data_IF_616657520116
#
_entry.id   IF_616657520116
#
_cell.length_a   1.000
_cell.length_b   1.000
_cell.length_c   1.000
_cell.angle_alpha   90.00
_cell.angle_beta   90.00
_cell.angle_gamma   90.00
#
_symmetry.space_group_name_H-M   'P 1'
#
loop_
_entity.id
_entity.type
_entity.pdbx_description
1 polymer ?
#
# COMPACT_ATOMS: atom_id res chain seq x y z
N UNK A 1 14.88 -14.26 27.71
CA UNK A 1 13.84 -13.21 27.13
C UNK A 1 15.63 -12.37 26.29
N UNK A 2 15.25 -12.15 25.12
CA UNK A 2 15.82 -12.38 24.07
C UNK A 2 16.23 -10.73 24.11
N UNK A 3 17.66 -10.46 23.63
CA UNK A 3 18.03 -8.98 22.87
C UNK A 3 18.11 -9.70 21.44
N UNK A 4 17.21 -8.89 20.64
CA UNK A 4 17.02 -9.14 19.31
C UNK A 4 17.68 -8.39 18.23
N UNK A 5 18.71 -8.48 18.17
CA UNK A 5 19.23 -7.98 16.56
C UNK A 5 18.94 -7.89 15.20
N UNK A 6 18.52 -6.79 14.48
CA UNK A 6 18.79 -6.83 13.23
C UNK A 6 18.73 -5.23 12.26
N UNK A 7 18.99 -5.69 11.08
CA UNK A 7 18.82 -4.56 10.51
C UNK A 7 17.90 -4.19 10.19
N UNK A 8 17.54 -2.83 10.04
CA UNK A 8 16.45 -2.23 10.30
C UNK A 8 16.18 -0.53 9.04
N UNK A 9 15.19 -0.77 7.88
CA UNK A 9 14.65 0.72 7.89
C UNK A 9 13.37 1.33 8.80
N UNK A 10 13.70 2.38 9.29
CA UNK A 10 12.76 3.36 9.55
C UNK A 10 11.83 3.71 8.65
N UNK A 11 10.85 3.34 9.40
CA UNK A 11 9.26 3.87 8.32
C UNK A 11 8.64 5.04 8.77
N UNK A 12 8.77 5.09 10.41
CA UNK A 12 7.65 6.04 10.85
C UNK A 12 8.45 6.73 12.13
N UNK A 13 8.49 7.71 12.45
CA UNK A 13 9.03 8.10 13.98
C UNK A 13 8.30 9.28 14.22
N UNK A 14 7.58 9.07 15.75
CA UNK A 14 6.78 9.93 15.97
C UNK A 14 6.82 9.95 17.93
N UNK A 15 6.66 11.45 17.74
CA UNK A 15 6.78 12.03 19.23
C UNK A 15 6.20 10.96 20.35
N UNK A 16 6.58 10.61 21.63
CA UNK A 16 5.65 10.43 22.66
C UNK A 16 6.45 10.70 23.49
N UNK A 17 4.83 11.21 24.42
CA UNK A 17 5.35 12.20 25.89
C UNK A 17 6.21 12.73 25.51
N UNK A 18 7.09 13.33 26.33
CA UNK A 18 8.24 14.45 26.70
C UNK A 18 9.41 14.60 25.73
N UNK A 19 10.42 13.43 26.30
CA UNK A 19 11.58 12.69 26.07
C UNK A 19 11.68 11.52 25.23
N UNK A 20 10.21 10.98 24.90
CA UNK A 20 10.41 9.25 23.94
C UNK A 20 9.40 9.82 22.77
N UNK A 21 10.13 8.33 21.64
CA UNK A 21 9.74 8.00 20.63
C UNK A 21 9.12 6.61 20.35
N UNK A 22 8.13 6.80 19.51
CA UNK A 22 7.14 5.39 19.41
C UNK A 22 7.58 5.66 17.64
N UNK A 23 8.56 4.20 17.59
CA UNK A 23 9.45 4.22 16.08
C UNK A 23 8.54 2.97 15.46
N UNK A 24 8.20 3.34 14.45
CA UNK A 24 8.30 1.53 13.53
C UNK A 24 9.29 1.48 12.13
N UNK A 25 9.58 0.56 12.12
CA UNK A 25 11.11 -0.17 11.49
C UNK A 25 10.03 -1.50 10.21
N UNK A 26 10.76 -1.60 9.46
CA UNK A 26 10.62 -2.68 8.87
C UNK A 26 12.08 -3.31 9.08
N UNK A 27 12.17 -4.71 9.99
CA UNK A 27 13.39 -5.68 10.09
C UNK A 27 13.49 -6.44 8.87
N UNK A 28 15.06 -6.71 9.19
CA UNK A 28 15.39 -8.09 8.04
C UNK A 28 14.89 -9.89 8.73
N UNK A 29 14.77 -9.34 10.06
CA UNK A 29 14.96 -10.83 10.68
C UNK A 29 13.06 -10.70 10.87
N UNK A 30 12.74 -9.85 11.85
CA UNK A 30 11.36 -10.04 12.42
C UNK A 30 9.94 -8.75 11.54
N UNK A 31 9.93 -8.45 10.22
CA UNK A 31 9.13 -7.82 9.17
C UNK A 31 8.83 -6.06 10.05
N UNK A 32 7.90 -6.24 10.30
CA UNK A 32 7.22 -4.87 10.74
C UNK A 32 7.37 -4.76 11.91
N UNK A 33 7.92 -3.92 13.14
CA UNK A 33 7.93 -4.08 14.69
C UNK A 33 7.56 -2.53 15.05
N UNK A 34 6.96 -2.23 15.86
CA UNK A 34 7.33 -0.98 16.36
C UNK A 34 7.67 -1.18 17.93
N UNK A 35 8.61 0.18 18.72
CA UNK A 35 9.50 0.17 19.50
C UNK A 35 9.42 1.60 20.02
N UNK A 36 9.10 1.67 21.49
CA UNK A 36 9.60 2.51 22.47
C UNK A 36 11.11 2.97 22.49
N UNK A 37 11.42 4.27 21.78
CA UNK A 37 12.67 5.07 21.84
C UNK A 37 12.79 5.51 22.93
N UNK A 38 13.34 5.66 24.47
CA UNK A 38 13.04 6.32 25.72
C UNK A 38 14.31 7.38 25.76
N UNK A 39 14.14 8.39 25.64
CA UNK A 39 14.93 9.62 26.08
C UNK A 39 15.19 10.40 24.67
N UNK A 40 14.82 9.48 23.33
CA UNK A 40 14.85 10.06 22.09
C UNK A 40 15.15 11.22 21.71
N UNK A 41 14.60 12.17 22.58
CA UNK A 41 14.40 14.11 22.26
C UNK A 41 15.40 14.24 23.26
N UNK A 42 16.37 13.91 24.28
CA UNK A 42 16.66 14.27 25.10
C UNK A 42 18.12 15.25 24.31
N UNK A 43 18.38 16.35 24.33
CA UNK A 43 19.78 16.98 24.07
C UNK A 43 20.94 15.96 23.70
N UNK A 44 21.48 14.84 25.20
CA UNK A 44 22.10 13.65 24.76
C UNK A 44 21.53 12.47 24.83
N UNK A 45 21.17 12.39 24.15
CA UNK A 45 20.43 11.39 23.37
C UNK A 45 21.49 10.08 22.60
N UNK A 46 21.60 9.34 22.81
CA UNK A 46 22.31 8.10 22.61
C UNK A 46 21.69 7.71 21.28
N UNK A 47 20.61 7.88 20.53
CA UNK A 47 20.08 7.21 19.19
C UNK A 47 20.09 8.53 18.39
N UNK A 48 20.90 9.67 18.49
CA UNK A 48 21.11 11.03 17.73
C UNK A 48 19.74 11.11 16.30
N UNK A 49 20.89 10.97 15.53
CA UNK A 49 19.62 10.60 13.87
C UNK A 49 19.24 8.94 13.36
N UNK A 50 19.91 8.13 14.09
CA UNK A 50 19.51 7.06 13.98
C UNK A 50 17.84 6.59 14.09
N UNK A 51 16.92 7.45 14.58
CA UNK A 51 15.60 6.75 15.06
C UNK A 51 15.23 8.14 13.92
N UNK A 52 15.64 8.77 12.84
CA UNK A 52 14.62 9.84 11.66
C UNK A 52 13.71 8.88 10.50
N UNK A 53 13.12 8.89 10.15
CA UNK A 53 12.34 8.29 9.02
C UNK A 53 13.47 8.08 7.84
N UNK A 54 12.96 6.77 6.90
CA UNK A 54 14.24 5.78 6.03
C UNK A 54 15.65 6.06 6.19
N UNK A 55 16.34 6.04 7.94
CA UNK A 55 17.42 5.83 7.70
C UNK A 55 17.72 3.87 7.93
N UNK A 56 18.18 3.45 7.62
CA UNK A 56 19.40 2.03 7.68
C UNK A 56 19.71 2.25 8.71
N UNK A 57 19.77 1.38 9.82
CA UNK A 57 20.25 1.27 11.06
C UNK A 57 20.49 -0.24 11.45
N UNK A 58 21.39 -0.74 12.58
CA UNK A 58 20.99 -2.27 13.43
C UNK A 58 20.20 -1.88 14.20
N UNK A 59 19.78 -2.51 14.85
CA UNK A 59 19.28 -2.34 15.85
C UNK A 59 19.24 -3.42 17.09
N UNK A 60 19.22 -2.76 17.92
CA UNK A 60 18.69 -3.83 19.41
C UNK A 60 17.40 -3.61 19.79
N UNK A 61 16.54 -4.66 20.35
CA UNK A 61 15.45 -4.37 20.54
C UNK A 61 15.18 -5.56 21.53
N UNK A 62 14.36 -5.01 22.73
CA UNK A 62 13.87 -5.75 24.12
C UNK A 62 12.83 -6.38 24.02
N UNK A 63 12.23 -7.49 23.76
CA UNK A 63 11.00 -7.75 24.02
C UNK A 63 10.53 -7.48 25.19
N UNK A 64 9.16 -7.28 25.74
CA UNK A 64 8.35 -7.00 26.69
C UNK A 64 7.40 -8.59 26.76
N UNK A 65 7.14 -8.98 28.00
CA UNK A 65 6.48 -9.94 28.31
C UNK A 65 5.26 -8.78 27.99
N UNK A 66 3.56 -9.73 27.59
CA UNK A 66 2.38 -8.93 27.30
C UNK A 66 2.34 -7.79 26.82
N UNK A 67 3.35 -6.77 25.76
CA UNK A 67 3.30 -5.88 25.03
C UNK A 67 3.53 -5.97 24.10
N UNK A 68 2.85 -5.17 23.09
CA UNK A 68 3.19 -4.90 21.96
C UNK A 68 4.37 -3.98 20.92
N UNK A 69 4.87 -3.49 21.99
CA UNK A 69 6.18 -2.43 21.58
C UNK A 69 6.86 -3.23 22.66
N UNK A 70 8.36 -3.19 21.30
CA UNK A 70 9.60 -3.78 22.04
C UNK A 70 9.84 -2.02 22.38
N UNK A 71 11.07 -2.42 23.75
CA UNK A 71 12.37 -1.36 24.01
C UNK A 71 13.25 -1.41 23.22
N UNK A 72 13.40 -0.34 22.41
CA UNK A 72 14.46 0.12 21.71
C UNK A 72 15.86 0.05 22.67
N UNK A 73 16.97 -0.23 22.44
CA UNK A 73 18.03 -0.01 23.53
C UNK A 73 18.97 0.30 22.77
N UNK A 74 19.19 0.18 21.66
CA UNK A 74 20.51 0.87 20.29
C UNK A 74 19.92 0.59 18.96
N UNK A 75 20.52 1.82 18.42
CA UNK A 75 19.85 2.16 17.04
C UNK A 75 21.67 2.86 16.48
N UNK A 76 22.54 1.82 15.78
CA UNK A 76 23.45 2.33 15.34
C UNK A 76 23.50 2.14 13.53
N UNK A 77 23.96 3.63 13.18
CA UNK A 77 23.62 4.31 11.96
C UNK A 77 24.33 3.22 10.98
N UNK A 78 23.36 3.05 9.70
CA UNK A 78 24.47 2.31 8.47
C UNK A 78 24.03 3.80 7.68
N UNK A 79 22.99 4.02 7.20
CA UNK A 79 23.15 4.89 6.03
C UNK A 79 21.62 5.99 6.34
N UNK A 80 21.75 7.20 6.06
CA UNK A 80 20.77 8.32 6.23
C UNK A 80 20.24 8.86 5.11
N UNK A 81 20.69 8.46 3.87
CA UNK A 81 20.31 9.17 2.52
C UNK A 81 20.08 10.65 2.67
N UNK A 82 20.80 11.40 2.91
CA UNK A 82 20.69 12.89 3.55
C UNK A 82 20.09 14.07 2.01
N UNK A 83 19.96 13.09 0.53
CA UNK A 83 19.49 14.27 0.00
C UNK A 83 17.31 13.73 0.23
N UNK A 84 17.47 12.76 0.53
CA UNK A 84 15.88 13.01 0.84
C UNK A 84 15.34 13.79 1.63
N UNK A 85 16.36 14.44 2.47
CA UNK A 85 15.42 16.02 2.97
C UNK A 85 16.03 16.93 2.47
N UNK A 86 16.58 17.30 1.39
CA UNK A 86 17.05 18.18 0.68
C UNK A 86 16.13 18.45 -0.19
N UNK A 87 15.29 17.58 -0.65
CA UNK A 87 14.41 17.81 -1.94
C UNK A 87 12.92 17.12 -1.32
N UNK A 88 12.02 18.37 -1.56
CA UNK A 88 10.79 17.53 -1.01
C UNK A 88 10.02 16.06 -1.87
N UNK A 89 10.24 16.43 -3.05
CA UNK A 89 10.26 15.48 -3.76
C UNK A 89 10.54 14.18 -3.92
N UNK A 90 11.65 14.04 -3.46
CA UNK A 90 12.72 12.81 -2.81
C UNK A 90 12.17 12.28 -1.77
N UNK A 91 11.57 13.84 -0.76
CA UNK A 91 11.24 13.40 0.56
C UNK A 91 9.94 12.65 0.32
N UNK A 92 8.81 13.04 -0.16
CA UNK A 92 8.04 12.29 -0.35
C UNK A 92 7.39 11.03 -1.20
N UNK A 93 8.18 11.11 -2.39
CA UNK A 93 8.53 9.26 -2.69
C UNK A 93 9.17 8.70 -1.66
N UNK A 94 10.03 8.67 -0.83
CA UNK A 94 10.26 7.81 0.12
C UNK A 94 9.63 7.62 1.27
N UNK A 95 8.97 8.82 1.62
CA UNK A 95 8.54 8.67 2.13
C UNK A 95 6.18 7.64 1.94
N UNK A 96 6.03 7.58 0.68
CA UNK A 96 4.92 6.87 -0.60
C UNK A 96 5.79 5.66 -0.10
N UNK A 97 7.02 5.02 -0.66
CA UNK A 97 7.63 3.70 -0.29
C UNK A 97 7.02 3.14 1.38
N UNK A 98 7.71 3.83 2.22
CA UNK A 98 7.94 3.92 3.67
C UNK A 98 6.29 3.74 4.21
N UNK A 99 5.33 4.44 3.80
CA UNK A 99 3.75 4.41 3.92
C UNK A 99 3.10 3.34 3.59
N UNK A 100 3.70 2.46 1.97
CA UNK A 100 2.57 1.45 1.43
C UNK A 100 3.49 0.70 2.61
N UNK A 101 4.30 0.36 2.58
CA UNK A 101 5.01 -0.77 3.06
C UNK A 101 4.41 -0.84 4.19
N UNK A 102 4.27 0.08 5.32
CA UNK A 102 3.86 0.15 6.93
C UNK A 102 2.33 -0.40 6.52
N UNK A 103 1.63 -0.14 5.49
CA UNK A 103 0.40 0.09 5.07
C UNK A 103 -0.31 -1.83 5.04
N UNK A 104 0.77 -2.46 3.43
CA UNK A 104 0.70 -3.88 3.27
C UNK A 104 1.01 -4.56 3.82
N UNK A 105 2.05 -4.33 4.94
CA UNK A 105 2.38 -5.88 5.78
C UNK A 105 2.11 -5.70 7.01
N UNK A 106 1.81 -7.22 7.92
CA UNK A 106 1.66 -7.39 8.88
C UNK A 106 2.54 -7.52 9.84
N UNK A 107 2.13 -7.21 11.31
CA UNK A 107 3.24 -7.12 12.18
C UNK A 107 3.97 -8.30 12.23
N UNK A 108 5.47 -8.34 12.90
CA UNK A 108 6.36 -9.79 12.50
C UNK A 108 6.07 -10.08 11.42
N UNK A 109 5.98 -10.11 10.65
CA UNK A 109 5.60 -10.76 8.79
C UNK A 109 7.05 -10.02 8.01
N UNK A 110 7.75 -11.14 8.59
CA UNK A 110 9.61 -11.27 7.72
C UNK A 110 9.70 -12.01 6.78
N UNK A 111 9.45 -10.68 5.65
CA UNK A 111 9.69 -10.49 4.24
C UNK A 111 11.44 -10.64 3.59
N UNK A 112 12.59 -11.12 3.61
CA UNK A 112 13.87 -10.37 3.40
C UNK A 112 13.87 -9.69 2.47
N UNK A 113 13.26 -10.58 0.98
CA UNK A 113 13.23 -9.95 -0.54
C UNK A 113 12.65 -8.18 -0.05
N UNK A 114 10.63 -8.07 0.63
CA UNK A 114 10.64 -6.83 0.32
C UNK A 114 11.77 -5.80 1.51
N UNK A 115 12.47 -6.27 2.32
CA UNK A 115 13.67 -5.45 3.20
C UNK A 115 14.59 -4.96 2.27
N UNK A 116 14.91 -5.97 1.20
CA UNK A 116 15.90 -5.30 0.30
C UNK A 116 15.63 -4.75 -0.85
N UNK A 117 13.75 -4.34 -1.08
CA UNK A 117 13.48 -3.71 -2.09
C UNK A 117 12.82 -2.58 -1.74
N UNK A 118 12.48 -2.40 -0.53
CA UNK A 118 12.55 -0.96 0.29
C UNK A 118 13.82 -0.59 0.29
N UNK A 119 15.16 -1.09 0.54
CA UNK A 119 16.33 -0.20 1.12
C UNK A 119 16.97 -0.07 -0.14
N UNK A 120 17.00 -0.91 -1.91
CA UNK A 120 17.14 -0.39 -2.76
C UNK A 120 16.16 0.73 -3.66
N UNK A 121 15.09 0.72 -2.87
CA UNK A 121 14.31 1.84 -3.62
C UNK A 121 14.51 3.50 -2.71
N UNK A 122 14.99 2.91 -1.65
CA UNK A 122 15.08 4.52 -0.46
C UNK A 122 16.47 5.08 -1.51
N UNK A 123 17.40 3.54 -1.65
CA UNK A 123 18.53 4.51 -2.05
C UNK A 123 18.77 4.41 -3.57
N UNK A 124 17.62 4.01 -4.50
CA UNK A 124 17.28 4.58 -5.76
C UNK A 124 16.89 6.24 -5.91
N UNK A 125 15.64 6.22 -4.92
CA UNK A 125 15.52 7.76 -4.90
C UNK A 125 16.51 8.93 -4.86
N UNK A 126 17.80 8.49 -3.59
CA UNK A 126 19.06 9.50 -3.83
C UNK A 126 19.60 9.68 -5.21
N UNK A 127 19.38 8.88 -6.31
CA UNK A 127 20.22 9.21 -7.42
C UNK A 127 19.33 9.11 -8.26
N UNK A 128 18.19 9.06 -7.92
CA UNK A 128 17.03 9.50 -9.24
C UNK A 128 16.49 10.86 -10.17
N UNK A 129 16.79 10.23 -11.36
CA UNK A 129 16.32 11.49 -12.05
C UNK A 129 15.10 12.26 -11.97
N UNK A 130 14.19 10.55 -12.28
CA UNK A 130 12.78 10.90 -11.88
C UNK A 130 12.32 10.18 -10.57
N UNK A 131 12.16 10.50 -9.45
CA UNK A 131 11.92 10.14 -8.25
C UNK A 131 10.34 9.99 -8.43
N UNK A 132 9.48 10.79 -9.21
CA UNK A 132 7.93 10.22 -9.13
C UNK A 132 8.23 8.93 -10.16
N UNK A 133 8.44 8.45 -11.05
CA UNK A 133 8.63 6.98 -11.91
C UNK A 133 9.35 6.13 -10.81
N UNK A 134 10.49 6.46 -10.16
CA UNK A 134 10.92 5.42 -9.26
C UNK A 134 10.35 4.47 -8.51
N UNK A 135 9.21 6.02 -7.60
CA UNK A 135 8.07 5.64 -6.28
C UNK A 135 7.26 4.61 -7.41
N UNK A 136 7.33 5.00 -8.61
CA UNK A 136 5.89 3.82 -9.45
C UNK A 136 6.54 2.79 -9.70
N UNK A 137 7.47 2.73 -9.52
CA UNK A 137 8.08 1.40 -10.10
C UNK A 137 8.19 0.44 -9.32
N UNK A 138 8.66 1.22 -7.71
CA UNK A 138 8.64 0.37 -6.68
C UNK A 138 7.20 0.29 -6.09
N UNK A 139 6.22 0.78 -6.47
CA UNK A 139 4.73 0.56 -6.03
C UNK A 139 4.50 -1.19 -7.04
N UNK A 140 4.44 -0.89 -7.86
CA UNK A 140 4.16 -1.73 -9.22
C UNK A 140 4.91 -3.32 -8.55
N UNK A 141 6.33 -3.01 -8.05
CA UNK A 141 6.59 -4.11 -7.55
C UNK A 141 6.62 -4.94 -6.29
N UNK A 142 6.24 -3.80 -5.19
CA UNK A 142 6.13 -4.15 -4.00
C UNK A 142 4.51 -4.82 -4.21
N UNK A 143 3.25 -4.31 -5.09
CA UNK A 143 2.02 -4.98 -4.77
C UNK A 143 2.71 -6.67 -5.71
N UNK A 144 3.46 -6.51 -6.19
CA UNK A 144 4.07 -8.17 -6.76
C UNK A 144 4.40 -9.26 -5.62
N UNK A 145 5.31 -8.55 -4.61
CA UNK A 145 5.81 -8.88 -3.73
C UNK A 145 5.01 -9.40 -2.49
N UNK A 146 3.87 -8.48 -2.39
CA UNK A 146 3.10 -8.77 -1.40
C UNK A 146 1.70 -9.57 -1.51
N UNK A 147 1.76 -10.14 -3.01
CA UNK A 147 0.53 -11.22 -3.40
C UNK A 147 -0.91 -10.41 -3.99
N UNK A 148 -0.42 -9.07 -4.21
CA UNK A 148 -1.33 -8.22 -4.58
C UNK A 148 -1.02 -8.11 -5.94
N UNK A 149 -0.31 -8.90 -6.74
CA UNK A 149 -0.16 -8.34 -8.24
C UNK A 149 -1.12 -8.28 -8.95
N UNK A 150 -1.61 -7.16 -9.70
CA UNK A 150 -2.63 -7.05 -10.38
C UNK A 150 -2.68 -7.96 -11.48
N UNK A 151 -3.97 -8.29 -11.56
CA UNK A 151 -4.27 -9.48 -12.70
C UNK A 151 -4.30 -8.69 -14.27
N UNK A 152 -3.45 -9.25 -14.96
CA UNK A 152 -3.37 -8.99 -16.70
C UNK A 152 -3.17 -10.08 -17.31
N UNK A 153 -3.54 -11.44 -17.08
CA UNK A 153 -3.19 -12.36 -17.96
C UNK A 153 -4.61 -12.65 -18.58
N UNK A 154 -6.11 -12.70 -17.65
CA UNK A 154 -7.44 -12.93 -18.12
C UNK A 154 -7.82 -12.28 -17.38
N UNK A 155 -9.06 -11.58 -17.49
CA UNK A 155 -10.07 -11.18 -16.95
C UNK A 155 -10.59 -11.23 -15.38
N UNK A 156 -10.34 -10.54 -14.62
CA UNK A 156 -10.15 -10.61 -13.63
C UNK A 156 -11.43 -10.66 -12.73
N UNK A 157 -12.75 -10.71 -13.99
CA UNK A 157 -14.29 -10.30 -13.01
C UNK A 157 -14.52 -11.88 -13.35
N UNK A 158 -14.45 -12.52 -15.10
CA UNK A 158 -15.06 -13.74 -15.42
C UNK A 158 -13.93 -14.62 -15.44
N UNK A 159 -12.65 -14.96 -15.29
CA UNK A 159 -11.53 -15.35 -15.92
C UNK A 159 -11.14 -15.77 -16.93
N UNK A 160 -11.79 -15.82 -18.00
CA UNK A 160 -11.83 -15.57 -19.22
C UNK A 160 -10.71 -15.09 -19.80
N UNK A 161 -10.03 -16.11 -20.66
CA UNK A 161 -8.42 -15.40 -21.22
C UNK A 161 -8.46 -14.26 -22.21
N UNK A 162 -7.75 -13.08 -22.23
CA UNK A 162 -7.73 -12.19 -23.11
C UNK A 162 -7.24 -12.71 -24.65
N UNK A 163 -8.33 -12.26 -25.24
CA UNK A 163 -8.40 -12.80 -27.09
C UNK A 163 -9.52 -13.97 -27.15
N UNK A 164 -9.95 -14.64 -26.51
CA UNK A 164 -11.20 -15.60 -26.59
C UNK A 164 -11.97 -15.03 -26.87
N UNK A 165 -13.04 -15.56 -27.36
CA UNK A 165 -14.71 -15.07 -27.73
C UNK A 165 -15.05 -15.01 -26.45
N UNK A 166 -15.57 -13.37 -26.48
CA UNK A 166 -16.83 -12.71 -25.11
C UNK A 166 -15.20 -11.93 -24.57
N UNK A 167 -14.25 -11.63 -24.31
CA UNK A 167 -12.91 -11.16 -24.10
C UNK A 167 -12.57 -10.13 -25.01
N UNK A 168 -13.20 -9.34 -25.51
CA UNK A 168 -12.22 -7.72 -26.51
C UNK A 168 -11.91 -7.16 -25.75
N UNK A 169 -12.02 -6.06 -26.50
CA UNK A 169 -11.12 -4.74 -26.83
C UNK A 169 -12.27 -3.42 -26.51
N UNK A 170 -11.70 -2.18 -25.70
CA UNK A 170 -10.71 -1.96 -24.91
C UNK A 170 -10.93 -3.09 -23.58
N UNK A 171 -9.36 -2.98 -22.98
CA UNK A 171 -9.33 -3.96 -21.76
C UNK A 171 -9.48 -2.68 -20.32
N UNK A 172 -10.39 -2.67 -19.95
CA UNK A 172 -9.64 -1.27 -18.53
C UNK A 172 -8.90 -2.04 -17.31
N UNK A 173 -8.99 -1.61 -16.29
CA UNK A 173 -8.29 -1.82 -15.44
C UNK A 173 -9.86 -1.18 -13.93
N UNK A 174 -9.94 -2.36 -13.13
CA UNK A 174 -10.82 -2.25 -12.15
C UNK A 174 -10.43 -2.33 -10.98
N UNK A 175 -9.60 -1.12 -10.08
CA UNK A 175 -9.00 -1.38 -9.36
C UNK A 175 -9.39 -2.34 -7.42
N UNK A 176 -10.86 -2.32 -7.91
CA UNK A 176 -11.84 -3.19 -7.09
C UNK A 176 -12.13 -4.86 -7.75
N UNK A 177 -11.48 -4.88 -8.76
CA UNK A 177 -11.12 -6.47 -9.14
C UNK A 177 -9.80 -6.54 -9.24
N UNK A 178 -9.16 -5.93 -8.53
CA UNK A 178 -7.54 -6.36 -8.88
C UNK A 178 -6.76 -6.43 -10.02
N UNK A 179 -7.40 -5.86 -11.15
CA UNK A 179 -6.81 -6.15 -12.23
C UNK A 179 -7.65 -5.71 -13.83
N UNK A 180 -7.11 -6.03 -14.79
CA UNK A 180 -7.53 -5.94 -15.97
C UNK A 180 -9.32 -6.39 -16.47
N UNK A 181 -10.29 -5.84 -16.45
CA UNK A 181 -12.17 -6.51 -17.21
C UNK A 181 -12.10 -5.92 -18.42
N UNK A 182 -12.78 -7.19 -19.53
CA UNK A 182 -13.33 -7.18 -20.21
C UNK A 182 -14.26 -6.16 -20.38
N UNK A 183 -14.55 -5.98 -21.47
CA UNK A 183 -15.58 -4.91 -21.97
C UNK A 183 -17.16 -4.89 -21.15
N UNK A 184 -17.49 -6.23 -21.42
CA UNK A 184 -18.77 -6.87 -20.91
C UNK A 184 -18.55 -6.98 -19.19
N UNK A 185 -17.73 -7.29 -18.60
CA UNK A 185 -17.58 -7.03 -17.07
C UNK A 185 -17.34 -5.25 -16.68
N UNK A 186 -16.63 -4.74 -17.15
CA UNK A 186 -16.80 -3.30 -17.05
C UNK A 186 -17.96 -2.24 -17.39
N UNK A 187 -19.22 -2.82 -18.20
CA UNK A 187 -20.06 -2.53 -18.19
C UNK A 187 -21.31 -2.79 -17.33
N UNK A 188 -21.07 -3.87 -16.55
CA UNK A 188 -21.83 -4.32 -15.22
C UNK A 188 -21.41 -3.63 -13.94
N UNK A 189 -20.34 -3.06 -14.01
CA UNK A 189 -19.64 -2.67 -12.67
C UNK A 189 -20.44 -1.38 -12.17
N UNK A 190 -20.85 -1.37 -10.84
CA UNK A 190 -20.68 0.26 -10.34
C UNK A 190 -19.08 1.13 -9.81
N UNK A 191 -18.41 0.20 -9.81
CA UNK A 191 -17.07 0.96 -9.48
C UNK A 191 -16.49 1.62 -11.01
N UNK A 192 -15.55 2.78 -10.71
CA UNK A 192 -14.91 3.08 -11.69
C UNK A 192 -13.68 2.27 -12.17
N UNK A 193 -14.16 1.82 -13.51
CA UNK A 193 -12.73 1.34 -14.62
C UNK A 193 -11.87 2.10 -14.92
N UNK A 194 -10.71 2.20 -15.02
CA UNK A 194 -9.59 3.29 -15.72
C UNK A 194 -9.06 2.50 -16.95
N UNK A 195 -9.44 3.40 -18.10
CA UNK A 195 -8.82 3.37 -19.39
C UNK A 195 -7.23 2.98 -19.48
N UNK A 196 -6.98 1.90 -20.00
CA UNK A 196 -5.40 2.06 -20.26
C UNK A 196 -5.30 1.72 -21.87
N UNK A 197 -4.26 3.06 -22.30
CA UNK A 197 -3.55 2.54 -23.62
C UNK A 197 -2.71 1.00 -23.92
N UNK A 198 -2.88 0.61 -24.98
CA UNK A 198 -1.83 -0.82 -25.18
C UNK A 198 -0.30 -0.72 -24.77
N UNK A 199 0.15 0.88 -24.71
CA UNK A 199 1.26 1.18 -24.42
C UNK A 199 1.59 1.25 -23.19
N UNK A 200 0.21 1.81 -21.85
CA UNK A 200 -0.13 1.25 -20.36
C UNK A 200 0.33 0.07 -20.10
N UNK A 201 -0.67 -0.87 -20.68
CA UNK A 201 -0.63 -2.12 -20.37
C UNK A 201 0.39 -3.10 -20.81
N UNK A 202 1.27 -2.86 -21.94
CA UNK A 202 2.43 -3.42 -22.07
C UNK A 202 3.66 -2.87 -20.64
N UNK A 203 3.30 -2.03 -20.58
CA UNK A 203 4.44 -1.37 -19.88
C UNK A 203 4.13 -1.91 -18.29
N UNK A 204 3.10 -1.99 -18.04
CA UNK A 204 2.64 -2.62 -16.86
C UNK A 204 2.73 -4.08 -16.63
N UNK A 205 2.37 -4.98 -17.40
CA UNK A 205 3.16 -6.33 -17.17
C UNK A 205 4.35 -6.62 -17.47
N UNK A 206 5.56 -5.78 -18.15
CA UNK A 206 6.57 -5.63 -18.24
C UNK A 206 7.34 -5.39 -16.97
N UNK A 207 6.82 -4.16 -16.33
CA UNK A 207 7.26 -3.61 -14.81
C UNK A 207 6.70 -4.90 -13.83
N UNK A 208 5.98 -5.96 -14.12
CA UNK A 208 5.58 -6.63 -12.90
C UNK A 208 6.41 -7.68 -13.25
N UNK A 209 6.95 -8.02 -14.19
CA UNK A 209 8.44 -9.37 -14.51
C UNK A 209 9.47 -8.90 -13.97
N UNK A 210 9.72 -7.51 -13.70
CA UNK A 210 10.89 -7.06 -13.45
C UNK A 210 11.82 -7.80 -12.36
N UNK A 211 13.22 -7.89 -12.17
CA UNK A 211 13.66 -8.31 -10.80
C UNK A 211 13.37 -7.47 -10.09
N UNK A 212 13.30 -7.41 -8.66
CA UNK A 212 13.20 -6.52 -7.49
C UNK A 212 14.31 -5.23 -7.33
N UNK A 213 15.79 -5.60 -7.88
CA UNK A 213 16.82 -5.00 -7.96
C UNK A 213 17.03 -4.09 -9.24
N UNK A 214 15.41 -4.11 -9.89
CA UNK A 214 15.53 -3.18 -10.87
C UNK A 214 14.13 -2.11 -10.66
N UNK A 215 14.10 -1.61 -10.14
CA UNK A 215 13.14 -0.03 -10.23
C UNK A 215 13.69 0.92 -10.50
N UNK A 216 14.57 1.15 -11.26
CA UNK A 216 15.02 2.52 -11.93
C UNK A 216 15.07 2.18 -13.88
N UNK A 217 14.55 1.23 -13.91
CA UNK A 217 14.61 0.73 -15.35
C UNK A 217 13.07 1.33 -16.56
N UNK A 218 12.04 1.64 -15.32
CA UNK A 218 10.81 1.95 -15.99
C UNK A 218 10.96 3.12 -16.67
N UNK A 219 10.51 3.07 -17.73
CA UNK A 219 10.30 4.78 -18.24
C UNK A 219 9.20 4.42 -19.23
N UNK A 220 8.38 5.74 -18.39
CA UNK A 220 7.01 6.24 -18.75
C UNK A 220 6.85 7.51 -18.80
N UNK A 221 6.03 8.16 -20.14
CA UNK A 221 6.12 9.58 -20.45
C UNK A 221 4.92 9.62 -21.15
N UNK A 222 4.40 11.48 -20.58
CA UNK A 222 3.22 11.49 -21.53
C UNK A 222 2.06 10.99 -20.70
N UNK A 223 1.07 10.20 -21.75
CA UNK A 223 -0.34 9.55 -21.55
C UNK A 223 -0.20 8.47 -20.56
N UNK A 224 0.69 7.54 -20.97
CA UNK A 224 1.44 6.58 -20.62
C UNK A 224 1.35 6.16 -18.70
N UNK A 225 2.52 7.37 -18.81
CA UNK A 225 2.38 7.84 -17.73
C UNK A 225 1.17 7.77 -16.37
N UNK A 226 0.79 8.66 -16.93
CA UNK A 226 -0.24 9.85 -16.22
C UNK A 226 -1.93 8.61 -16.22
N UNK A 227 -1.44 7.64 -17.48
CA UNK A 227 -2.64 5.97 -16.97
C UNK A 227 -2.06 5.11 -16.09
N UNK A 228 -0.74 4.66 -15.69
CA UNK A 228 -0.54 3.96 -15.08
C UNK A 228 0.04 4.59 -13.83
N UNK A 229 0.19 5.70 -13.00
CA UNK A 229 0.32 6.59 -11.98
C UNK A 229 -1.12 6.40 -11.53
N UNK A 230 -2.53 6.75 -11.90
CA UNK A 230 -3.55 6.90 -12.14
C UNK A 230 -4.17 5.43 -11.73
N UNK A 231 -3.53 4.10 -12.31
CA UNK A 231 -4.17 2.92 -12.31
C UNK A 231 -3.47 2.43 -10.70
N UNK A 232 -1.88 2.81 -10.53
CA UNK A 232 -1.59 2.02 -9.53
C UNK A 232 -1.97 2.84 -8.53
N UNK A 233 -2.28 4.16 -8.31
CA UNK A 233 -2.66 4.78 -6.65
C UNK A 233 -4.34 4.71 -6.62
N UNK A 234 -4.79 4.20 -7.30
CA UNK A 234 -6.27 3.68 -7.33
C UNK A 234 -6.19 2.21 -6.85
N UNK A 235 -5.59 1.25 -6.89
CA UNK A 235 -5.22 0.19 -6.60
C UNK A 235 -4.30 0.13 -5.32
N UNK A 236 -3.68 0.70 -5.08
CA UNK A 236 -2.80 0.81 -4.10
C UNK A 236 -3.70 1.35 -2.62
N UNK A 237 -4.74 2.34 -3.08
CA UNK A 237 -5.85 2.68 -2.24
C UNK A 237 -6.29 1.36 -1.81
N UNK A 238 -6.63 0.44 -2.81
CA UNK A 238 -7.96 -0.83 -1.99
C UNK A 238 -6.60 -1.43 -1.54
N UNK A 239 -5.83 -1.89 -1.84
CA UNK A 239 -4.82 -2.91 -1.52
C UNK A 239 -4.51 -2.46 0.47
N UNK A 240 -4.29 -1.07 0.32
CA UNK A 240 -4.01 -0.42 1.98
C UNK A 240 -5.17 -0.03 2.47
N UNK A 241 -6.33 -0.27 1.74
CA UNK A 241 -7.74 -0.11 2.71
C UNK A 241 -8.14 1.30 2.78
N UNK A 242 -7.38 2.23 2.41
CA UNK A 242 -6.86 3.62 2.31
C UNK A 242 -6.39 4.06 1.69
N UNK A 243 -6.39 5.56 1.67
CA UNK A 243 -5.68 6.56 1.22
C UNK A 243 -4.58 6.90 1.58
N UNK A 244 -3.30 6.60 0.79
CA UNK A 244 -2.20 7.33 1.66
C UNK A 244 -1.71 8.41 0.66
N UNK A 245 -0.62 9.30 1.91
CA UNK A 245 -0.15 10.51 1.04
C UNK A 245 0.34 10.31 -0.09
N UNK A 246 0.04 11.07 -1.06
CA UNK A 246 0.61 10.41 -2.48
C UNK A 246 1.66 10.86 -2.57
N UNK A 247 2.41 10.55 -3.89
CA UNK A 247 3.79 10.53 -4.05
C UNK A 247 4.36 11.65 -4.33
N UNK A 248 3.57 12.99 -5.41
CA UNK A 248 3.55 14.37 -5.41
C UNK A 248 2.76 15.25 -4.38
N UNK A 249 3.31 15.26 -3.79
CA UNK A 249 1.89 15.91 -2.22
C UNK A 249 2.27 17.25 -2.88
N UNK A 250 3.16 17.89 -4.10
CA UNK A 250 2.84 19.15 -4.40
C UNK A 250 1.97 19.56 -5.16
N UNK A 251 1.73 18.47 -6.52
CA UNK A 251 0.86 18.56 -7.43
C UNK A 251 -0.95 18.16 -6.77
N UNK A 252 -0.72 17.23 -5.56
CA UNK A 252 -2.31 17.00 -5.35
C UNK A 252 -2.73 18.63 -4.29
N UNK A 253 -1.61 19.22 -3.80
CA UNK A 253 -2.34 20.93 -2.83
C UNK A 253 -3.04 21.49 -4.37
N UNK A 254 -1.95 21.33 -5.70
CA UNK A 254 -2.21 22.48 -6.58
C UNK A 254 -3.50 22.33 -7.11
N UNK A 255 -3.95 20.55 -7.15
CA UNK A 255 -5.46 20.31 -7.66
C UNK A 255 -6.55 20.90 -6.10
N UNK A 256 -6.44 20.68 -4.86
CA UNK A 256 -7.39 20.97 -4.20
C UNK A 256 -7.49 22.78 -3.78
N UNK A 257 -6.50 23.33 -4.21
CA UNK A 257 -7.04 24.87 -4.30
C UNK A 257 -7.71 25.06 -5.64
N UNK A 258 -9.04 24.55 -5.92
CA UNK A 258 -9.70 24.84 -6.47
C UNK A 258 -10.42 26.72 -5.92
N UNK A 259 -10.73 27.35 -7.10
CA UNK A 259 -11.43 28.80 -6.68
C UNK A 259 -12.10 29.05 -5.16
N UNK A 260 -11.64 29.73 -4.38
CA UNK A 260 -12.32 30.11 -3.13
C UNK A 260 -13.53 30.65 -3.38
N UNK A 261 -14.49 30.68 -2.62
CA UNK A 261 -16.11 31.15 -2.86
C UNK A 261 -16.09 32.19 -3.23
N UNK A 262 -16.26 32.94 -4.47
CA UNK A 262 -16.80 34.24 -5.16
C UNK A 262 -17.48 34.80 -4.05
N UNK A 263 -16.84 35.98 -3.29
CA UNK A 263 -18.12 36.49 -2.61
C UNK A 263 -19.11 37.02 -3.63
N UNK A 264 -19.97 37.15 -3.71
CA UNK A 264 -20.75 38.23 -4.59
C UNK A 264 -20.44 39.01 -3.40
N UNK A 265 -19.76 40.54 -4.13
CA UNK A 265 -20.00 41.81 -3.41
C UNK A 265 -21.24 42.46 -4.40
N UNK A 266 -22.05 43.14 -3.34
CA UNK A 266 -23.59 43.12 -3.46
C UNK A 266 -23.81 44.11 -4.65
N UNK A 267 -24.97 44.23 -5.19
CA UNK A 267 -25.84 45.47 -5.22
C UNK A 267 -27.36 44.61 -5.26
N UNK A 268 -28.81 45.71 -5.04
CA UNK A 268 -29.79 45.22 -4.31
C UNK A 268 -30.60 44.44 -4.90
N UNK A 269 -31.94 43.64 -4.11
CA UNK A 269 -32.84 43.24 -4.65
C UNK A 269 -33.43 44.38 -5.27
N UNK A 270 -34.52 44.09 -6.61
CA UNK A 270 -35.65 45.06 -6.79
C UNK A 270 -37.11 43.53 -6.95
N UNK A 271 -38.27 43.88 -6.28
CA UNK A 271 -38.71 41.76 -6.35
C UNK A 271 -40.21 42.97 -7.39
N UNK A 272 -40.37 41.94 -8.04
CA UNK A 272 -41.68 41.90 -8.97
C UNK A 272 -42.81 40.46 -8.93
N UNK A 273 -43.54 40.43 -8.30
CA UNK A 273 -44.65 39.88 -8.78
C UNK A 273 -44.70 38.72 -9.95
N UNK A 274 -45.14 37.47 -9.63
CA UNK A 274 -46.39 36.47 -10.19
C UNK A 274 -46.92 35.47 -10.22
N UNK A 275 -47.76 34.37 -9.22
CA UNK A 275 -48.11 33.21 -9.65
C UNK A 275 -47.72 32.32 -8.51
N UNK A 276 -48.48 32.29 -7.59
CA UNK A 276 -48.35 30.90 -6.61
C UNK A 276 -49.45 29.71 -7.74
N UNK A 277 -49.58 28.67 -7.69
CA UNK A 277 -50.51 27.88 -6.85
C UNK A 277 -50.29 26.87 -6.37
N UNK A 278 -50.79 26.98 -5.18
CA UNK A 278 -51.42 25.87 -3.70
C UNK A 278 -51.70 24.31 -4.36
N UNK A 279 -50.90 23.46 -3.65
CA UNK A 279 -51.49 21.59 -3.89
C UNK A 279 -50.13 21.42 -3.51
N UNK A 280 -50.43 21.15 -1.84
CA UNK A 280 -51.34 19.94 -1.10
C UNK A 280 -50.60 18.75 -1.38
N UNK A 281 -49.47 18.03 -0.63
CA UNK A 281 -49.82 16.79 -0.35
C UNK A 281 -48.63 16.25 0.39
N UNK A 282 -48.87 15.27 1.90
CA UNK A 282 -48.23 15.63 2.71
C UNK A 282 -47.14 14.26 2.53
N UNK A 283 -46.73 13.52 3.68
CA UNK A 283 -45.17 13.02 3.49
C UNK A 283 -45.70 11.36 4.04
N UNK A 284 -45.31 10.27 3.04
CA UNK A 284 -45.37 9.01 3.62
C UNK A 284 -43.84 8.32 4.08
N UNK A 285 -43.69 7.81 5.17
CA UNK A 285 -42.51 7.13 5.67
C UNK A 285 -42.86 6.07 5.32
N UNK A 286 -41.68 5.51 5.76
CA UNK A 286 -40.87 3.81 6.21
C UNK A 286 -40.88 2.91 5.39
N UNK A 287 -39.90 2.10 5.37
CA UNK A 287 -39.90 0.73 5.07
C UNK A 287 -38.26 0.26 4.63
N UNK A 288 -37.47 0.45 6.20
CA UNK A 288 -36.53 -0.30 6.30
C UNK A 288 -36.55 -1.92 6.56
N UNK A 289 -35.95 -3.01 5.33
CA UNK A 289 -36.06 -4.00 6.01
C UNK A 289 -34.91 -4.59 6.12
N UNK A 290 -34.24 -5.33 7.06
CA UNK A 290 -33.07 -5.96 7.46
C UNK A 290 -34.12 -7.46 8.07
N UNK A 291 -33.46 -8.66 8.52
CA UNK A 291 -33.26 -10.09 7.57
C UNK A 291 -34.12 -10.85 8.12
N UNK A 292 -34.59 -11.76 6.92
CA UNK A 292 -34.92 -13.02 7.67
C UNK A 292 -34.01 -14.02 8.14
N UNK A 293 -33.83 -14.33 9.56
CA UNK A 293 -33.35 -15.54 10.29
C UNK A 293 -34.19 -16.71 9.90
N UNK A 294 -33.44 -17.84 9.27
CA UNK A 294 -34.24 -18.96 9.45
C UNK A 294 -33.11 -19.75 10.18
N UNK A 295 -33.71 -20.60 11.41
CA UNK A 295 -33.36 -21.92 12.30
C UNK A 295 -33.73 -22.74 11.37
N UNK A 296 -32.17 -23.72 10.81
CA UNK A 296 -32.49 -25.28 10.91
C UNK A 296 -31.74 -26.15 11.80
N UNK A 297 -32.34 -26.98 11.91
CA UNK A 297 -31.82 -27.72 13.53
C UNK A 297 -30.67 -28.58 13.21
N UNK A 298 -30.08 -28.61 14.12
CA UNK A 298 -28.93 -29.43 14.64
C UNK A 298 -29.35 -30.85 14.83
N UNK A 299 -28.51 -31.77 14.13
CA UNK A 299 -28.36 -33.39 14.49
C UNK A 299 -26.82 -34.00 15.06
N UNK A 300 -27.25 -34.62 16.13
CA UNK A 300 -26.02 -34.72 16.45
C UNK A 300 -25.62 -36.36 16.30
N UNK A 301 -24.61 -36.58 15.30
CA UNK A 301 -23.95 -38.41 15.89
C UNK A 301 -22.42 -38.57 15.77
N UNK A 302 -21.99 -38.48 16.68
CA UNK A 302 -20.48 -39.83 17.24
C UNK A 302 -19.80 -40.05 16.19
N UNK A 303 -18.36 -39.50 16.19
CA UNK A 303 -17.42 -40.42 16.95
C UNK A 303 -16.85 -41.29 15.76
N UNK A 304 -15.91 -41.27 15.30
CA UNK A 304 -14.67 -42.04 15.34
C UNK A 304 -12.74 -41.56 14.84
N UNK A 305 -12.67 -41.49 15.92
CA UNK A 305 -10.63 -41.47 15.41
C UNK A 305 -10.34 -42.42 14.50
N UNK A 306 -8.82 -41.74 13.46
CA UNK A 306 -7.99 -42.83 13.13
C UNK A 306 -6.86 -42.14 12.37
N UNK A 307 -5.93 -42.05 12.67
CA UNK A 307 -4.61 -41.14 12.87
C UNK A 307 -4.03 -42.01 10.53
N UNK A 308 -3.56 -41.20 10.26
CA UNK A 308 -2.78 -41.27 8.72
C UNK A 308 -1.82 -42.41 9.20
N UNK A 309 -1.49 -43.20 7.70
CA UNK A 309 -0.65 -43.81 7.57
C UNK A 309 1.29 -43.54 7.35
N UNK A 310 1.87 -43.83 8.45
CA UNK A 310 3.73 -43.78 8.30
C UNK A 310 4.04 -44.71 7.08
N UNK A 311 4.71 -43.86 6.16
CA UNK A 311 6.03 -44.55 5.38
C UNK A 311 7.11 -44.31 5.66
N UNK A 312 7.63 -45.74 6.16
CA UNK A 312 9.03 -45.46 6.87
C UNK A 312 10.22 -45.59 5.59
N UNK A 313 11.44 -45.52 5.90
CA UNK A 313 12.41 -45.06 5.70
C UNK A 313 13.32 -46.30 4.42
N UNK A 314 14.05 -45.81 3.89
CA UNK A 314 15.66 -47.17 3.12
C UNK A 314 16.09 -45.99 3.61
N UNK A 315 17.11 -46.46 4.03
CA UNK A 315 18.89 -46.17 4.29
C UNK A 315 19.23 -46.95 3.05
N UNK A 316 21.00 -46.29 2.95
CA UNK A 316 21.57 -46.94 2.44
C UNK A 316 21.96 -45.77 1.01
N UNK A 317 23.35 -45.84 0.58
CA UNK A 317 24.17 -45.75 0.76
C UNK A 317 25.44 -44.88 0.45
N UNK A 318 26.85 -45.30 0.87
CA UNK A 318 28.38 -44.57 0.68
C UNK A 318 28.29 -44.14 -0.66
N UNK A 319 29.40 -43.10 -0.31
CA UNK A 319 30.70 -42.56 -1.45
C UNK A 319 31.22 -43.99 -1.67
N UNK A 320 32.41 -44.40 -2.15
CA UNK A 320 33.24 -42.84 -2.73
C UNK A 320 33.66 -42.87 -4.24
N UNK A 321 34.13 -41.87 -5.03
CA UNK A 321 35.43 -41.03 -5.52
C UNK A 321 35.42 -39.92 -5.71
#
# INVERSE_FOLDING_TARGET
>A
MGLLKTPAIVLKSRKWGEADRIVTFYTLKFGKVRGVARGARRMQSRFGSALEPFVHCDLNLFEKPHDHLYRVTQADLRETFPKLRENLTLMSGAARLANLVAAVTAEGDACGRLYETLLAGVGALESADDPLLTTLAFEIKLLGLTGFKPQTDHCASCGTEFGEPGCGEPREFSPAAGGLVCPSCAGRRPDRCLPLSAGSLALLQQALRWAPAVVSRLRATGQVRAELEAAVEAYVTIVAGRQLPPADFLASTRLSTGPGPVACSGTPCIPQSNGCPTGDEGPVPLGVARPATSSVESDQLSAAEGPPPSYGATTSSASPL
#
